data_IF_776230360712
#
_entry.id   IF_776230360712
#
_cell.length_a   1.000
_cell.length_b   1.000
_cell.length_c   1.000
_cell.angle_alpha   90.00
_cell.angle_beta   90.00
_cell.angle_gamma   90.00
#
_symmetry.space_group_name_H-M   'P 1'
#
loop_
_entity.id
_entity.type
_entity.pdbx_description
1 polymer ?
#
# COMPACT_ATOMS: atom_id res chain seq x y z
N UNK A 1 7.16 32.26 -9.51
CA UNK A 1 6.02 32.16 -10.62
C UNK A 1 6.99 31.45 -11.88
N UNK A 2 8.40 31.71 -12.15
CA UNK A 2 9.36 31.56 -12.96
C UNK A 2 9.94 29.68 -12.79
N UNK A 3 10.28 29.28 -11.39
CA UNK A 3 11.05 27.83 -11.08
C UNK A 3 9.80 26.59 -11.48
N UNK A 4 8.54 27.45 -11.46
CA UNK A 4 7.78 26.24 -11.82
C UNK A 4 6.91 26.06 -13.03
N UNK A 5 7.39 27.04 -13.85
CA UNK A 5 7.29 26.82 -15.26
C UNK A 5 8.77 26.32 -15.79
N UNK A 6 9.72 26.43 -15.09
CA UNK A 6 10.94 25.62 -15.30
C UNK A 6 10.77 24.08 -14.89
N UNK A 7 10.10 23.82 -13.89
CA UNK A 7 9.80 22.41 -13.52
C UNK A 7 8.76 21.66 -14.53
N UNK A 8 8.12 22.13 -14.90
CA UNK A 8 6.81 21.55 -15.83
C UNK A 8 7.26 21.26 -16.95
N UNK A 9 8.67 21.90 -17.37
CA UNK A 9 8.77 21.77 -18.77
C UNK A 9 9.83 20.72 -18.98
N UNK A 10 10.84 20.71 -17.65
CA UNK A 10 11.51 19.90 -17.51
C UNK A 10 10.88 18.44 -17.69
N UNK A 11 9.92 18.52 -16.58
CA UNK A 11 9.22 17.06 -16.73
C UNK A 11 8.56 16.56 -18.24
N UNK A 12 8.23 17.54 -18.65
CA UNK A 12 7.76 17.21 -19.84
C UNK A 12 8.65 16.84 -20.90
N UNK A 13 9.83 17.08 -21.06
CA UNK A 13 11.51 16.63 -21.58
C UNK A 13 11.63 15.10 -21.53
N UNK A 14 12.04 14.91 -20.08
CA UNK A 14 12.34 14.00 -19.52
C UNK A 14 11.21 12.66 -19.78
N UNK A 15 10.23 13.06 -19.20
CA UNK A 15 8.63 12.14 -20.12
C UNK A 15 8.82 11.85 -21.51
N UNK A 16 9.33 12.95 -22.29
CA UNK A 16 9.46 12.56 -23.92
C UNK A 16 10.49 11.40 -24.25
N UNK A 17 11.87 12.03 -23.43
CA UNK A 17 12.84 11.19 -23.54
C UNK A 17 12.93 9.56 -23.14
N UNK A 18 12.27 9.02 -22.16
CA UNK A 18 12.05 7.79 -21.89
C UNK A 18 11.32 7.76 -23.16
N UNK A 19 10.14 7.72 -23.59
CA UNK A 19 9.09 7.56 -24.54
C UNK A 19 10.11 7.65 -25.98
N UNK A 20 10.96 7.70 -26.19
CA UNK A 20 12.12 7.82 -26.89
C UNK A 20 13.56 7.06 -26.95
N UNK A 21 13.81 6.49 -25.33
CA UNK A 21 14.52 5.41 -25.65
C UNK A 21 14.32 3.88 -25.88
N UNK A 22 12.27 3.75 -25.91
CA UNK A 22 11.90 3.14 -26.85
C UNK A 22 12.06 2.16 -27.98
N UNK A 23 12.94 2.86 -28.64
CA UNK A 23 13.65 2.65 -30.06
C UNK A 23 14.80 1.92 -30.09
N UNK A 24 15.68 2.33 -29.14
CA UNK A 24 16.68 1.61 -29.07
C UNK A 24 16.79 0.55 -28.10
N UNK A 25 17.53 -0.78 -28.42
CA UNK A 25 17.74 -1.61 -27.36
C UNK A 25 19.67 -1.93 -26.75
N UNK A 26 20.06 -1.55 -26.04
CA UNK A 26 21.40 -0.99 -26.28
C UNK A 26 22.01 -0.84 -24.34
N UNK A 27 22.82 -1.58 -24.01
CA UNK A 27 23.42 -1.37 -22.94
C UNK A 27 23.06 0.39 -22.34
N UNK A 28 23.98 0.97 -23.47
CA UNK A 28 23.88 2.34 -23.16
C UNK A 28 22.31 3.44 -22.66
N UNK A 29 21.28 2.22 -22.48
CA UNK A 29 19.61 2.90 -22.81
C UNK A 29 19.25 2.55 -21.18
N UNK A 30 19.77 1.53 -21.20
CA UNK A 30 19.65 1.27 -18.78
C UNK A 30 20.38 2.18 -18.24
N UNK A 31 21.77 3.03 -18.07
CA UNK A 31 22.34 3.95 -17.82
C UNK A 31 21.31 5.44 -18.20
N UNK A 32 21.23 5.37 -19.26
CA UNK A 32 20.52 6.52 -19.67
C UNK A 32 18.54 6.59 -19.03
N UNK A 33 18.37 5.16 -19.14
CA UNK A 33 16.58 5.55 -18.09
C UNK A 33 17.48 5.27 -16.64
N UNK A 34 17.90 5.45 -16.19
CA UNK A 34 18.59 5.06 -14.68
C UNK A 34 18.75 6.74 -14.53
N UNK A 35 19.52 7.67 -15.43
CA UNK A 35 19.83 8.93 -14.92
C UNK A 35 18.77 9.92 -15.49
N UNK A 36 17.85 9.36 -16.16
CA UNK A 36 16.48 10.36 -16.28
C UNK A 36 15.44 9.85 -15.17
N UNK A 37 15.55 8.87 -14.74
CA UNK A 37 14.67 8.86 -13.25
C UNK A 37 15.56 8.96 -12.39
N UNK A 38 16.40 9.55 -12.32
CA UNK A 38 17.30 10.19 -11.09
C UNK A 38 16.69 11.96 -11.59
N UNK A 39 16.81 12.19 -12.35
CA UNK A 39 16.24 13.91 -12.93
C UNK A 39 14.94 13.89 -12.73
N UNK A 40 14.54 13.11 -12.93
CA UNK A 40 12.53 12.83 -13.01
C UNK A 40 12.50 13.08 -10.88
N UNK A 41 13.21 12.17 -10.77
CA UNK A 41 13.19 11.99 -8.75
C UNK A 41 13.61 13.43 -8.24
N UNK A 42 14.52 14.04 -8.64
CA UNK A 42 15.27 15.37 -8.21
C UNK A 42 13.93 16.61 -8.05
N UNK A 43 13.12 16.15 -8.88
CA UNK A 43 12.00 17.55 -9.31
C UNK A 43 11.43 17.88 -8.07
N UNK A 44 10.59 19.15 -7.44
CA UNK A 44 9.94 18.99 -6.25
C UNK A 44 8.86 19.41 -6.92
N UNK A 45 7.93 17.81 -6.21
CA UNK A 45 6.41 17.66 -6.02
C UNK A 45 5.46 18.20 -5.53
N UNK A 46 6.11 18.96 -4.89
CA UNK A 46 5.26 19.76 -3.42
C UNK A 46 4.66 20.54 -4.29
N UNK A 47 4.95 21.27 -5.58
CA UNK A 47 3.92 21.97 -6.93
C UNK A 47 3.58 21.13 -7.87
N UNK A 48 2.26 21.51 -8.50
CA UNK A 48 1.80 21.51 -9.46
C UNK A 48 2.59 21.25 -10.03
N UNK A 49 3.54 20.05 -10.96
CA UNK A 49 4.54 19.74 -11.96
C UNK A 49 3.34 19.23 -13.22
N UNK A 50 3.08 18.39 -12.94
CA UNK A 50 2.37 17.73 -13.85
C UNK A 50 0.88 18.50 -14.40
N UNK A 51 0.96 19.12 -16.17
CA UNK A 51 -0.66 19.88 -16.10
C UNK A 51 -0.95 18.99 -16.90
N UNK A 52 -0.52 17.92 -17.58
CA UNK A 52 -1.02 16.69 -18.20
C UNK A 52 -1.13 15.19 -17.57
N UNK A 53 -2.03 15.22 -17.32
CA UNK A 53 -2.07 13.41 -16.19
C UNK A 53 -1.77 12.31 -17.00
N UNK A 54 -2.50 12.49 -18.68
CA UNK A 54 -2.45 11.42 -19.36
C UNK A 54 -0.50 10.82 -19.54
N UNK A 55 -0.17 12.50 -19.82
CA UNK A 55 1.14 11.84 -20.17
C UNK A 55 1.96 11.42 -19.02
N UNK A 56 1.70 11.33 -17.72
CA UNK A 56 2.06 11.05 -16.29
C UNK A 56 1.64 9.43 -16.25
N UNK A 57 0.14 9.32 -16.86
CA UNK A 57 -0.06 7.79 -16.88
C UNK A 57 0.59 6.83 -17.83
N UNK A 58 0.71 8.02 -19.13
CA UNK A 58 1.41 6.91 -20.48
C UNK A 58 3.10 6.50 -19.83
N UNK A 59 3.67 7.34 -18.91
CA UNK A 59 5.07 7.45 -18.42
C UNK A 59 4.88 6.52 -17.72
N UNK A 60 4.09 6.00 -16.76
CA UNK A 60 3.94 4.72 -15.81
C UNK A 60 3.77 3.64 -16.85
N UNK A 61 2.82 3.72 -17.83
CA UNK A 61 2.49 2.39 -17.92
C UNK A 61 3.68 1.64 -18.88
N UNK A 62 4.35 2.84 -19.31
CA UNK A 62 6.14 2.64 -20.38
C UNK A 62 6.69 1.46 -19.08
N UNK A 63 7.45 2.72 -17.98
CA UNK A 63 8.21 1.96 -16.97
C UNK A 63 7.68 1.14 -16.54
N UNK A 64 6.81 0.61 -16.13
CA UNK A 64 6.30 -0.67 -15.62
C UNK A 64 6.47 -1.96 -16.96
N UNK A 65 6.58 -1.65 -18.17
CA UNK A 65 6.58 -2.81 -19.41
C UNK A 65 8.24 -2.92 -19.43
N UNK A 66 9.11 -1.80 -18.76
CA UNK A 66 10.25 -2.04 -19.26
C UNK A 66 11.49 -2.53 -18.51
N UNK A 67 10.74 -1.47 -17.27
CA UNK A 67 11.98 -1.97 -16.44
C UNK A 67 11.66 -3.57 -15.37
N UNK A 68 12.16 -3.88 -15.54
CA UNK A 68 12.69 -5.53 -14.62
C UNK A 68 12.11 -5.37 -13.35
N UNK A 69 11.79 -6.72 -12.76
CA UNK A 69 11.17 -6.61 -11.37
C UNK A 69 12.35 -7.03 -10.65
N UNK A 70 13.71 -7.55 -11.31
CA UNK A 70 14.70 -8.41 -10.72
C UNK A 70 16.30 -7.13 -10.23
N UNK A 71 16.11 -5.66 -10.78
CA UNK A 71 16.98 -4.88 -11.14
C UNK A 71 16.74 -3.46 -9.89
N UNK A 72 17.04 -3.89 -8.86
CA UNK A 72 17.04 -3.24 -7.70
C UNK A 72 17.28 -1.56 -7.21
N UNK A 73 17.97 -1.35 -8.55
CA UNK A 73 18.33 0.07 -8.97
C UNK A 73 17.17 0.70 -9.69
N UNK A 74 16.98 0.15 -10.39
CA UNK A 74 15.57 0.88 -11.29
C UNK A 74 14.79 1.08 -10.83
N UNK A 75 13.97 -0.55 -9.98
CA UNK A 75 12.31 -0.57 -9.13
C UNK A 75 12.91 0.53 -8.07
N UNK A 76 13.85 1.03 -7.46
CA UNK A 76 13.41 1.58 -6.80
C UNK A 76 13.68 3.13 -7.01
N UNK A 77 14.34 3.41 -8.07
CA UNK A 77 14.07 4.84 -8.60
C UNK A 77 12.32 5.13 -9.21
N UNK A 78 11.93 3.95 -9.64
CA UNK A 78 11.01 4.28 -10.03
C UNK A 78 9.86 4.04 -9.29
N UNK A 79 9.97 3.42 -8.47
CA UNK A 79 8.82 3.65 -6.70
C UNK A 79 8.73 4.85 -6.48
N UNK A 80 10.11 5.29 -6.78
CA UNK A 80 9.93 7.02 -5.42
C UNK A 80 9.05 7.80 -6.49
N UNK A 81 9.61 7.48 -7.85
CA UNK A 81 9.03 8.55 -8.70
C UNK A 81 7.23 7.90 -8.92
N UNK A 82 6.86 6.83 -8.33
CA UNK A 82 5.23 6.89 -8.73
C UNK A 82 4.92 7.21 -7.27
N UNK A 83 5.27 7.08 -6.17
CA UNK A 83 4.72 7.89 -5.11
C UNK A 83 4.78 9.68 -5.23
N UNK A 84 5.80 10.01 -6.04
CA UNK A 84 6.11 11.19 -5.73
C UNK A 84 4.59 11.97 -6.83
N UNK A 85 4.37 10.87 -7.91
CA UNK A 85 2.99 10.99 -8.63
C UNK A 85 1.98 11.46 -8.56
N UNK A 86 1.57 9.71 -7.82
CA UNK A 86 0.50 9.03 -7.40
C UNK A 86 0.17 10.22 -6.14
N UNK A 87 0.84 10.04 -4.84
CA UNK A 87 0.74 11.07 -3.72
C UNK A 87 1.12 12.46 -4.08
N UNK A 88 1.86 12.87 -4.75
CA UNK A 88 2.47 14.39 -4.95
C UNK A 88 1.68 14.76 -5.88
N UNK A 89 1.08 14.91 -6.74
CA UNK A 89 0.72 14.74 -8.06
C UNK A 89 -0.70 15.09 -8.25
N UNK A 90 -1.11 13.75 -7.51
CA UNK A 90 -2.77 13.39 -7.52
C UNK A 90 -2.81 12.66 -8.63
N UNK A 91 -2.13 11.69 -9.54
CA UNK A 91 -2.57 11.55 -10.66
C UNK A 91 -3.12 9.62 -10.12
N UNK A 92 -4.52 9.92 -10.61
CA UNK A 92 -5.65 9.31 -10.82
C UNK A 92 -4.32 7.83 -11.79
N UNK A 93 -4.76 6.42 -12.10
CA UNK A 93 -4.17 5.67 -12.85
C UNK A 93 -5.18 4.54 -12.70
N UNK A 94 -5.94 4.01 -13.75
CA UNK A 94 -7.24 3.46 -13.83
C UNK A 94 -6.99 2.71 -14.93
N UNK A 95 -7.79 1.76 -14.93
CA UNK A 95 -8.05 0.77 -15.65
C UNK A 95 -7.30 -0.37 -15.99
N UNK A 96 -6.63 -0.43 -17.48
CA UNK A 96 -5.39 -1.79 -17.78
C UNK A 96 -4.11 -1.23 -16.96
N UNK A 97 -3.87 0.24 -16.96
CA UNK A 97 -2.61 0.48 -16.18
C UNK A 97 -2.50 0.35 -14.91
N UNK A 98 -3.66 0.56 -14.27
CA UNK A 98 -3.39 0.18 -13.13
C UNK A 98 -3.01 -1.52 -12.71
N UNK A 99 -3.80 -2.28 -13.25
CA UNK A 99 -3.76 -3.46 -13.29
C UNK A 99 -2.44 -3.85 -13.36
N UNK A 100 -1.54 -3.43 -14.41
CA UNK A 100 -0.47 -3.92 -14.94
C UNK A 100 0.62 -3.17 -13.52
N UNK A 101 0.38 -1.87 -13.09
CA UNK A 101 1.17 -1.24 -12.57
C UNK A 101 1.04 -2.40 -10.94
N UNK A 102 0.01 -2.38 -10.43
CA UNK A 102 -0.24 -3.01 -9.57
C UNK A 102 0.45 -4.59 -9.42
N UNK A 103 0.48 -5.56 -10.22
CA UNK A 103 1.17 -6.46 -10.58
C UNK A 103 2.80 -6.39 -10.80
N UNK A 104 3.22 -4.97 -11.24
CA UNK A 104 4.60 -4.72 -11.28
C UNK A 104 5.00 -4.69 -9.81
N UNK A 105 4.45 -3.88 -8.96
CA UNK A 105 4.92 -3.42 -7.42
C UNK A 105 4.67 -4.68 -6.69
N UNK A 106 3.67 -5.66 -6.98
CA UNK A 106 3.75 -7.07 -6.54
C UNK A 106 4.96 -7.73 -6.66
N UNK A 107 5.47 -7.66 -8.06
CA UNK A 107 6.06 -9.02 -8.08
C UNK A 107 7.77 -7.69 -7.37
N UNK A 108 7.71 -6.67 -7.25
CA UNK A 108 8.95 -5.78 -6.88
C UNK A 108 8.97 -6.52 -5.61
N UNK A 109 7.93 -6.88 -4.92
CA UNK A 109 7.98 -7.04 -3.30
C UNK A 109 8.73 -8.31 -3.26
N UNK A 110 8.89 -9.19 -3.88
CA UNK A 110 9.87 -10.56 -3.96
C UNK A 110 11.25 -10.21 -3.77
N UNK A 111 12.10 -8.84 -4.17
CA UNK A 111 12.88 -8.26 -3.89
C UNK A 111 13.68 -8.89 -2.52
N UNK A 112 14.87 -9.03 -2.37
CA UNK A 112 15.62 -9.53 -1.02
C UNK A 112 15.58 -8.02 -0.17
N UNK A 113 16.51 -6.92 -1.07
CA UNK A 113 16.57 -5.74 -0.31
C UNK A 113 15.27 -5.29 0.14
N UNK A 114 15.57 -5.27 1.42
CA UNK A 114 14.62 -4.47 2.10
C UNK A 114 13.80 -2.88 2.12
N UNK A 115 15.24 -1.98 2.01
CA UNK A 115 15.26 -0.67 1.48
C UNK A 115 14.31 -0.63 0.37
N UNK A 116 15.04 -1.64 -0.64
CA UNK A 116 13.56 -1.42 -2.21
C UNK A 116 12.34 -1.81 -2.08
N UNK A 117 12.09 -2.93 -1.07
CA UNK A 117 10.18 -3.49 -0.50
C UNK A 117 10.22 -2.20 0.20
N UNK A 118 11.12 -1.42 0.86
CA UNK A 118 10.61 -0.26 1.63
C UNK A 118 9.74 0.37 0.71
N UNK A 119 10.52 1.08 -0.29
CA UNK A 119 10.15 2.28 -1.54
C UNK A 119 8.76 1.63 -2.31
N UNK A 120 9.03 -0.04 -2.70
CA UNK A 120 7.66 -0.41 -3.30
C UNK A 120 6.54 -0.48 -2.61
N UNK A 121 6.60 -0.67 -1.31
CA UNK A 121 5.44 -0.66 0.04
C UNK A 121 4.81 0.54 -0.34
N UNK A 122 5.57 1.75 -0.65
CA UNK A 122 5.48 3.07 -0.18
C UNK A 122 4.56 3.43 -1.97
N UNK A 123 5.23 3.54 -2.57
CA UNK A 123 4.21 3.46 -3.96
C UNK A 123 3.30 2.77 -3.88
N UNK A 124 3.01 1.23 -3.37
CA UNK A 124 2.15 0.22 -3.90
C UNK A 124 0.63 1.27 -3.02
N UNK A 125 1.05 1.78 -1.25
CA UNK A 125 0.20 1.95 -0.66
C UNK A 125 -0.63 3.16 -1.34
N UNK A 126 0.13 4.04 -1.40
CA UNK A 126 -0.21 5.72 -2.32
C UNK A 126 -1.13 4.82 -3.68
N UNK A 127 -1.24 4.09 -4.87
CA UNK A 127 -1.35 3.73 -6.03
C UNK A 127 -2.70 2.98 -5.00
N UNK A 128 -2.77 2.15 -4.06
CA UNK A 128 -4.58 1.58 -3.68
C UNK A 128 -4.91 2.66 -3.01
N UNK A 129 -4.73 3.38 -1.90
CA UNK A 129 -5.29 4.54 -1.59
C UNK A 129 -5.73 5.74 -2.71
N UNK A 130 -5.20 5.84 -3.53
CA UNK A 130 -5.57 6.81 -4.86
C UNK A 130 -6.47 6.24 -5.70
N UNK A 131 -7.07 4.98 -6.02
CA UNK A 131 -7.45 4.57 -6.49
C UNK A 131 -8.65 3.17 -5.94
N UNK A 132 -9.22 3.53 -4.64
CA UNK A 132 -9.93 2.79 -3.81
C UNK A 132 -11.47 1.90 -4.38
N UNK A 133 -11.95 2.54 -5.86
CA UNK A 133 -13.36 2.25 -6.47
C UNK A 133 -12.84 1.77 -7.71
N UNK A 134 -11.55 1.34 -8.02
CA UNK A 134 -10.98 0.62 -8.89
C UNK A 134 -10.36 -0.76 -8.40
N UNK A 135 -10.62 -0.85 -7.20
CA UNK A 135 -9.26 -1.89 -6.20
C UNK A 135 -9.70 -2.92 -6.09
N UNK A 136 -11.54 -3.47 -6.42
CA UNK A 136 -11.98 -4.83 -5.90
C UNK A 136 -11.23 -5.64 -7.03
N UNK A 137 -11.02 -5.67 -8.04
CA UNK A 137 -10.59 -7.11 -8.78
C UNK A 137 -8.66 -6.95 -8.44
N UNK A 138 -8.49 -6.04 -7.68
CA UNK A 138 -7.02 -6.06 -7.19
C UNK A 138 -6.58 -6.59 -6.11
N UNK A 139 -7.97 -6.35 -5.35
CA UNK A 139 -7.97 -6.74 -3.54
C UNK A 139 -7.04 -7.76 -3.13
N UNK A 140 -8.29 -9.10 -3.71
CA UNK A 140 -7.51 -10.30 -4.12
C UNK A 140 -6.30 -10.85 -4.01
N UNK A 141 -5.40 -10.65 -4.84
CA UNK A 141 -4.29 -11.01 -5.20
C UNK A 141 -3.42 -10.29 -4.63
N UNK A 142 -3.48 -9.01 -4.20
CA UNK A 142 -2.53 -7.65 -3.19
C UNK A 142 -2.26 -8.40 -1.96
N UNK A 143 -3.73 -8.26 -1.60
CA UNK A 143 -3.78 -9.20 -0.01
C UNK A 143 -3.44 -10.62 0.10
N UNK A 144 -2.85 -11.27 -0.89
CA UNK A 144 -2.42 -12.63 -0.70
C UNK A 144 -1.05 -12.20 -1.03
N UNK A 145 -0.11 -11.81 -1.58
CA UNK A 145 1.30 -11.34 -1.94
C UNK A 145 1.46 -10.27 -0.53
N UNK A 146 0.83 -9.69 -0.41
CA UNK A 146 1.35 -8.96 1.07
C UNK A 146 1.25 -9.71 2.23
N UNK A 147 -0.15 -10.83 2.54
CA UNK A 147 0.13 -11.31 3.56
C UNK A 147 1.12 -12.68 3.77
N UNK A 148 2.06 -12.79 2.59
CA UNK A 148 2.75 -13.78 1.96
C UNK A 148 4.24 -12.79 2.57
N UNK A 149 4.21 -11.64 1.85
CA UNK A 149 5.69 -10.98 2.61
C UNK A 149 4.96 -10.85 3.78
N UNK A 150 4.42 -10.35 4.53
CA UNK A 150 4.38 -10.45 6.38
C UNK A 150 5.09 -11.69 6.58
N UNK A 151 4.08 -12.66 6.71
CA UNK A 151 4.60 -14.50 6.75
C UNK A 151 5.44 -14.96 6.59
N UNK A 152 6.66 -14.47 5.72
CA UNK A 152 7.98 -14.92 4.92
C UNK A 152 8.83 -14.09 6.08
N UNK A 153 8.67 -12.61 6.69
CA UNK A 153 9.58 -12.00 6.89
C UNK A 153 9.46 -12.24 8.55
N UNK A 154 8.58 -13.21 9.09
CA UNK A 154 8.62 -13.49 10.37
C UNK A 154 9.43 -12.75 11.63
N UNK A 155 10.51 -12.99 11.51
CA UNK A 155 11.79 -13.24 12.16
C UNK A 155 12.70 -11.51 12.23
N UNK A 156 12.58 -10.90 11.16
CA UNK A 156 13.92 -9.93 10.56
C UNK A 156 13.13 -8.75 10.09
N UNK A 157 11.77 -8.75 10.05
CA UNK A 157 11.21 -7.70 9.39
C UNK A 157 11.11 -6.25 10.14
N UNK A 158 11.86 -5.09 9.44
CA UNK A 158 11.74 -3.87 10.27
C UNK A 158 9.95 -3.43 10.26
N UNK A 159 10.21 -3.04 11.16
CA UNK A 159 8.94 -2.44 11.54
C UNK A 159 7.88 -1.68 10.99
N UNK A 160 8.63 -0.35 10.05
CA UNK A 160 8.47 0.24 8.45
C UNK A 160 7.85 -1.02 7.55
N UNK A 161 8.23 -1.72 7.15
CA UNK A 161 8.09 -2.56 6.24
C UNK A 161 6.68 -3.37 6.96
N UNK A 162 6.45 -3.91 7.97
CA UNK A 162 5.26 -4.14 8.51
C UNK A 162 3.74 -3.25 8.37
N UNK A 163 4.40 -2.00 9.01
CA UNK A 163 3.32 -0.86 9.01
C UNK A 163 2.79 -0.49 7.34
N UNK A 164 3.85 -0.51 6.71
CA UNK A 164 3.22 -0.33 5.23
C UNK A 164 3.10 -1.47 4.12
N UNK A 165 2.73 -2.81 4.84
CA UNK A 165 2.10 -4.20 4.69
C UNK A 165 0.66 -3.41 4.89
N UNK A 166 0.59 -3.78 6.27
CA UNK A 166 -0.66 -3.62 7.11
C UNK A 166 -1.28 -2.46 6.32
N UNK A 167 -0.71 -1.48 6.01
CA UNK A 167 -1.83 -0.19 5.30
C UNK A 167 -1.74 -0.73 3.68
N UNK A 168 -1.50 -1.52 3.37
CA UNK A 168 -1.60 -2.01 2.13
C UNK A 168 -2.46 -2.40 2.01
N UNK A 169 -3.32 -3.34 3.05
CA UNK A 169 -4.26 -4.26 3.38
C UNK A 169 -5.48 -3.55 3.80
N UNK A 170 -5.29 -2.65 4.47
CA UNK A 170 -5.95 -1.61 5.12
C UNK A 170 -6.93 -1.18 3.92
N UNK A 171 -5.92 -0.60 2.90
CA UNK A 171 -6.52 -0.01 1.89
C UNK A 171 -6.95 -1.14 0.49
N UNK A 172 -6.92 -2.03 0.91
CA UNK A 172 -7.76 -2.90 0.16
C UNK A 172 -9.20 -3.66 0.76
N UNK A 173 -9.34 -2.89 2.45
CA UNK A 173 -10.61 -3.44 3.03
C UNK A 173 -11.87 -2.01 2.68
N UNK A 174 -10.91 -1.13 2.03
CA UNK A 174 -11.64 0.48 1.97
C UNK A 174 -12.70 0.26 0.49
N UNK A 175 -13.16 -0.98 -0.22
CA UNK A 175 -14.04 -1.10 -0.99
C UNK A 175 -15.14 -0.21 -1.00
N UNK A 176 -15.69 0.48 -1.87
CA UNK A 176 -16.99 1.13 -2.11
C UNK A 176 -18.72 0.11 -2.13
N UNK A 177 -19.11 0.57 -0.99
CA UNK A 177 -20.38 -0.29 -0.92
C UNK A 177 -20.96 -0.93 -1.65
N UNK A 178 -20.90 0.43 -2.93
CA UNK A 178 -21.72 -0.30 -4.36
C UNK A 178 -21.24 -1.37 -4.72
N UNK A 179 -20.13 -2.12 -4.81
CA UNK A 179 -19.62 -3.01 -5.01
C UNK A 179 -20.56 -4.19 -5.34
N UNK A 180 -21.76 -4.25 -6.10
CA UNK A 180 -22.59 -5.11 -5.89
C UNK A 180 -21.60 -6.59 -6.67
N UNK A 181 -20.89 -7.35 -6.48
CA UNK A 181 -20.56 -8.34 -6.91
C UNK A 181 -21.13 -9.60 -6.46
N UNK A 182 -21.30 -10.43 -8.09
CA UNK A 182 -21.98 -11.80 -7.95
C UNK A 182 -20.77 -12.60 -7.34
N UNK A 183 -20.25 -12.03 -6.93
CA UNK A 183 -18.96 -13.02 -5.82
C UNK A 183 -18.32 -13.14 -4.79
N UNK A 184 -19.78 -13.13 -3.65
CA UNK A 184 -19.49 -12.61 -2.54
C UNK A 184 -18.45 -13.42 -1.91
N UNK A 185 -18.49 -14.80 -2.10
CA UNK A 185 -17.32 -15.94 -1.98
C UNK A 185 -16.16 -15.46 -1.97
N UNK A 186 -15.20 -15.09 -2.78
CA UNK A 186 -14.14 -15.19 -3.46
C UNK A 186 -13.94 -13.64 -2.58
N UNK A 187 -14.66 -12.43 -2.36
CA UNK A 187 -14.27 -11.18 -1.87
C UNK A 187 -14.29 -11.64 0.10
N UNK A 188 -15.09 -12.58 0.74
CA UNK A 188 -14.90 -13.39 1.69
C UNK A 188 -13.76 -13.67 2.30
N UNK A 189 -13.13 -14.67 1.40
CA UNK A 189 -11.94 -14.73 1.66
C UNK A 189 -10.64 -13.98 2.12
N UNK A 190 -10.86 -12.73 1.04
CA UNK A 190 -10.25 -11.72 0.91
C UNK A 190 -9.86 -11.07 2.35
N UNK A 191 -11.51 -10.44 2.48
CA UNK A 191 -11.71 -9.95 4.20
C UNK A 191 -11.26 -10.53 5.42
N UNK A 192 -11.38 -11.93 5.25
CA UNK A 192 -11.07 -12.47 6.15
C UNK A 192 -9.58 -13.14 6.02
N UNK A 193 -8.96 -13.28 5.20
CA UNK A 193 -7.19 -13.00 5.22
C UNK A 193 -6.81 -11.74 6.55
N UNK A 194 -7.49 -10.64 5.60
CA UNK A 194 -7.29 -9.18 6.11
C UNK A 194 -7.67 -9.06 7.82
N UNK A 195 -8.82 -9.59 8.31
CA UNK A 195 -9.09 -9.67 9.23
C UNK A 195 -8.47 -10.32 10.45
N UNK A 196 -7.98 -11.32 9.94
CA UNK A 196 -7.45 -12.89 10.69
C UNK A 196 -5.69 -11.76 10.71
N UNK A 197 -4.78 -11.16 9.85
CA UNK A 197 -4.00 -10.73 10.07
C UNK A 197 -4.01 -9.26 10.70
N UNK A 198 -5.02 -8.54 10.96
CA UNK A 198 -5.30 -7.10 11.85
C UNK A 198 -5.62 -8.00 13.49
N UNK A 199 -6.24 -8.88 13.03
CA UNK A 199 -6.39 -9.50 14.66
C UNK A 199 -5.34 -9.79 15.61
N UNK A 200 -4.23 -10.76 14.45
CA UNK A 200 -3.24 -11.21 14.86
C UNK A 200 -2.14 -10.04 15.68
N UNK A 201 -2.05 -9.01 15.09
CA UNK A 201 -1.01 -7.78 15.25
C UNK A 201 -1.87 -6.85 16.85
N UNK A 202 -3.33 -7.31 16.29
CA UNK A 202 -4.18 -6.35 17.89
C UNK A 202 -4.45 -6.91 19.14
N UNK A 203 -4.01 -8.53 18.88
CA UNK A 203 -4.23 -9.64 20.51
C UNK A 203 -2.61 -10.13 20.76
N UNK A 204 -1.75 -9.06 19.97
CA UNK A 204 0.05 -9.28 20.41
C UNK A 204 -0.01 -8.51 21.32
N UNK A 205 0.73 -8.80 22.86
CA UNK A 205 0.95 -7.95 23.45
C UNK A 205 1.47 -6.49 23.29
N UNK A 206 1.75 -5.41 23.45
CA UNK A 206 2.22 -4.02 23.50
C UNK A 206 3.71 -4.39 23.96
N UNK A 207 5.19 -4.35 23.52
CA UNK A 207 5.92 -4.95 24.40
C UNK A 207 6.76 -3.67 24.75
N UNK A 208 6.34 -2.32 24.00
CA UNK A 208 6.84 -0.76 24.29
C UNK A 208 5.53 0.19 24.21
N UNK A 209 5.15 0.98 24.98
CA UNK A 209 4.31 1.37 25.36
C UNK A 209 4.68 2.87 24.72
N UNK A 210 5.85 3.54 24.61
CA UNK A 210 6.70 4.62 23.82
C UNK A 210 6.64 4.25 22.41
N UNK A 211 6.47 3.14 21.60
CA UNK A 211 6.53 3.26 20.44
C UNK A 211 5.81 3.70 19.37
N UNK A 212 5.42 5.00 19.04
CA UNK A 212 4.94 5.51 17.91
C UNK A 212 4.66 4.84 16.61
N UNK A 213 5.34 3.73 15.96
CA UNK A 213 5.22 3.00 15.07
C UNK A 213 4.47 2.02 15.45
N UNK A 214 4.60 1.42 16.23
CA UNK A 214 3.54 0.48 17.31
C UNK A 214 2.14 1.01 17.37
N UNK A 215 2.28 2.30 17.62
CA UNK A 215 0.36 2.67 17.61
C UNK A 215 0.39 3.04 16.32
N UNK A 216 1.28 3.08 15.52
CA UNK A 216 0.54 3.42 14.34
C UNK A 216 -0.01 1.94 13.70
N UNK A 217 0.69 0.98 13.82
CA UNK A 217 0.76 -0.43 13.50
C UNK A 217 -0.94 -0.56 13.87
N UNK A 218 -1.00 -0.23 15.65
CA UNK A 218 -2.50 -0.47 16.00
C UNK A 218 -3.72 -0.04 15.16
N UNK A 219 -3.43 1.39 14.98
CA UNK A 219 -4.24 2.21 14.31
C UNK A 219 -5.17 1.48 13.53
N UNK A 220 -3.81 1.20 12.23
CA UNK A 220 -4.15 0.61 10.96
C UNK A 220 -4.66 -0.83 11.01
N UNK A 221 -4.50 -1.71 12.05
CA UNK A 221 -5.45 -2.63 12.23
C UNK A 221 -6.75 -2.72 12.69
N UNK A 222 -6.89 -1.94 13.56
CA UNK A 222 -8.07 -1.07 14.12
C UNK A 222 -8.94 -0.87 12.80
N UNK A 223 -8.80 -0.03 12.27
CA UNK A 223 -9.18 0.46 10.50
C UNK A 223 -9.71 -0.28 9.66
N UNK A 224 -8.80 -1.50 9.88
CA UNK A 224 -8.76 -2.57 8.60
C UNK A 224 -10.03 -3.46 9.19
N UNK A 225 -10.35 -3.76 10.60
CA UNK A 225 -11.38 -4.19 11.40
C UNK A 225 -12.53 -3.96 10.93
N UNK A 226 -12.58 -2.27 11.00
CA UNK A 226 -13.68 -1.72 11.17
C UNK A 226 -14.52 -1.63 9.60
N UNK A 227 -13.46 -1.61 8.51
CA UNK A 227 -13.48 -2.02 6.87
C UNK A 227 -14.35 -2.68 7.24
N UNK A 228 -13.45 -4.13 7.12
CA UNK A 228 -13.94 -5.50 6.96
C UNK A 228 -15.57 -5.90 7.71
N UNK A 229 -15.65 -5.10 9.06
CA UNK A 229 -16.98 -5.39 9.54
C UNK A 229 -18.18 -4.45 8.86
N UNK A 230 -17.89 -3.17 8.31
CA UNK A 230 -18.23 -2.84 7.59
C UNK A 230 -19.15 -2.94 6.35
N UNK A 231 -18.19 -4.18 5.91
CA UNK A 231 -18.45 -4.85 4.19
C UNK A 231 -18.74 -6.38 4.41
N UNK A 232 -18.54 -7.19 5.67
CA UNK A 232 -19.28 -8.28 6.10
C UNK A 232 -19.72 -8.21 7.22
N UNK A 233 -20.78 -8.14 7.22
CA UNK A 233 -21.79 -7.83 8.78
C UNK A 233 -21.72 -9.45 9.59
N UNK A 234 -21.75 -10.33 8.53
CA UNK A 234 -21.56 -11.78 8.76
C UNK A 234 -20.10 -12.17 9.78
N UNK A 235 -19.27 -11.28 9.55
CA UNK A 235 -17.81 -11.43 10.22
C UNK A 235 -17.83 -10.82 11.69
N UNK A 236 -18.96 -9.98 11.67
CA UNK A 236 -18.68 -9.41 12.83
C UNK A 236 -20.19 -10.31 13.96
N UNK A 237 -20.71 -10.59 12.96
CA UNK A 237 -21.77 -11.80 14.40
C UNK A 237 -20.78 -13.35 14.80
N UNK A 238 -19.82 -13.43 13.59
CA UNK A 238 -19.20 -14.36 14.08
C UNK A 238 -18.07 -14.28 15.41
N UNK A 239 -17.39 -13.04 14.86
CA UNK A 239 -16.24 -12.30 15.59
C UNK A 239 -16.55 -11.76 16.86
N UNK A 240 -17.21 -11.35 17.03
CA UNK A 240 -18.61 -9.88 18.01
C UNK A 240 -17.46 -10.05 19.51
N UNK A 241 -17.43 -11.07 20.05
CA UNK A 241 -16.88 -11.34 21.40
C UNK A 241 -15.31 -11.03 21.22
N UNK A 242 -14.41 -11.05 20.21
CA UNK A 242 -13.01 -11.47 19.93
C UNK A 242 -13.26 -9.91 19.80
N UNK A 243 -13.62 -9.07 18.96
CA UNK A 243 -13.60 -7.48 18.82
C UNK A 243 -14.55 -6.90 19.84
N UNK A 244 -15.27 -7.09 20.12
CA UNK A 244 -15.52 -6.50 22.09
C UNK A 244 -14.36 -6.58 22.92
N UNK A 245 -13.71 -7.58 23.07
CA UNK A 245 -12.90 -7.84 23.51
C UNK A 245 -11.31 -6.78 23.14
N UNK A 246 -10.83 -6.82 21.96
CA UNK A 246 -10.36 -5.78 21.39
C UNK A 246 -10.67 -4.10 21.74
N UNK A 247 -11.62 -3.69 21.25
CA UNK A 247 -12.19 -2.71 21.65
C UNK A 247 -12.03 -2.27 23.29
N UNK A 248 -13.01 -3.31 24.08
CA UNK A 248 -12.28 -2.69 25.73
C UNK A 248 -11.03 -2.80 25.80
N UNK A 249 -9.33 -3.54 25.29
CA UNK A 249 -8.04 -3.23 25.61
C UNK A 249 -8.05 -1.98 25.13
N UNK A 250 -8.13 -1.62 23.79
CA UNK A 250 -7.78 0.06 23.46
C UNK A 250 -8.26 1.11 23.92
N UNK A 251 -9.24 0.66 24.33
CA UNK A 251 -10.33 1.65 24.94
C UNK A 251 -9.61 2.83 25.94
N UNK A 252 -9.01 1.67 26.49
CA UNK A 252 -7.79 2.58 27.57
C UNK A 252 -6.52 2.45 27.44
N UNK A 253 -5.68 2.14 25.97
CA UNK A 253 -4.56 2.13 26.05
C UNK A 253 -3.83 3.46 26.64
N UNK A 254 -2.96 3.12 26.88
CA UNK A 254 -1.92 4.84 26.87
C UNK A 254 -2.58 5.50 28.14
N UNK A 255 -3.39 4.95 28.84
CA UNK A 255 -4.18 6.04 30.06
C UNK A 255 -3.14 5.55 31.20
N UNK A 256 -2.52 6.79 31.68
CA UNK A 256 -1.44 6.53 33.31
C UNK A 256 -2.29 5.98 34.33
N UNK A 257 -1.59 4.70 34.60
CA UNK A 257 -1.53 4.41 35.84
C UNK A 257 -3.13 2.88 35.74
N UNK A 258 -3.25 2.82 34.44
CA UNK A 258 -4.22 1.57 34.42
C UNK A 258 -3.35 0.56 33.34
N UNK A 259 -3.06 -0.39 34.21
CA UNK A 259 -2.52 -1.44 33.23
C UNK A 259 -2.98 -2.29 31.80
N UNK A 260 -2.04 -2.10 30.95
CA UNK A 260 -2.80 -2.99 29.68
C UNK A 260 -3.03 -4.29 29.89
N UNK A 261 -4.25 -4.52 30.02
CA UNK A 261 -4.72 -6.17 29.36
C UNK A 261 -5.03 -6.82 28.07
N UNK A 262 -4.21 -7.90 28.23
CA UNK A 262 -4.16 -8.25 26.41
C UNK A 262 -5.28 -8.86 26.19
N UNK A 263 -6.24 -8.40 25.03
CA UNK A 263 -7.48 -8.29 24.46
C UNK A 263 -8.07 -9.78 25.07
N UNK A 264 -9.12 -10.03 25.52
CA UNK A 264 -9.90 -11.30 25.91
C UNK A 264 -11.21 -11.57 24.73
N UNK A 265 -11.24 -12.54 24.55
CA UNK A 265 -12.87 -12.94 24.13
C UNK A 265 -13.84 -12.94 24.88
N UNK A 266 -14.89 -11.63 24.94
CA UNK A 266 -15.94 -11.51 25.43
C UNK A 266 -16.85 -12.41 25.34
N UNK A 267 -17.37 -13.22 26.13
CA UNK A 267 -18.72 -14.54 26.32
C UNK A 267 -19.68 -13.45 26.62
N UNK A 268 -20.96 -14.23 26.56
CA UNK A 268 -22.25 -13.70 26.88
C UNK A 268 -22.25 -14.33 28.47
N UNK A 269 -22.77 -13.41 29.44
CA UNK A 269 -22.97 -13.65 30.15
C UNK A 269 -24.18 -14.93 30.56
N UNK A 270 -23.28 -16.13 31.06
CA UNK A 270 -24.71 -17.36 31.58
C UNK A 270 -25.97 -16.34 32.25
N UNK A 271 -27.01 -16.47 31.61
CA UNK A 271 -28.48 -15.85 32.56
C UNK A 271 -28.59 -17.15 33.47
N UNK A 272 -28.10 -16.17 34.86
CA UNK A 272 -28.58 -17.13 36.34
C UNK A 272 -29.62 -16.87 36.45
#
# INVERSE_FOLDING_TARGET
MAVNVDSTEIFSNLSSKIGNLLFGRREGDWTLLSNTLDELNSINYRYTVVRNPTKAVLLINQCCSFIPCDDDILVRKFSKLLYSLVKGQNIAVEGRTLTVLVQWLLNGLKIKDSDVVLVVLQALEAVLRSNTDNLAPLAANTTKEVCDLINNKKVECPTEILLLSLQCLEACTSVPSDFKSKDREGFNLHFGLCAKTFMHYLNKSPINFDDILHSKVLKVCLSGIQNVIIQDPVYLTQELGSILGVIKTFMLYGIKGVDFLAPQKILPSTLS
#
